data_IF_978382889336
#
_entry.id   IF_978382889336
#
_cell.length_a   1.000
_cell.length_b   1.000
_cell.length_c   1.000
_cell.angle_alpha   90.00
_cell.angle_beta   90.00
_cell.angle_gamma   90.00
#
_symmetry.space_group_name_H-M   'P 1'
#
loop_
_entity.id
_entity.type
_entity.pdbx_description
1 polymer ?
#
# COMPACT_ATOMS: atom_id res chain seq x y z
N UNK A 1 3.84 -17.46 -3.35
CA UNK A 1 2.25 -17.41 -2.85
C UNK A 1 1.80 -17.07 -4.46
N UNK A 2 0.33 -17.56 -4.93
CA UNK A 2 -0.31 -17.16 -6.20
C UNK A 2 -0.87 -15.65 -5.89
N UNK A 3 -0.63 -14.88 -6.77
CA UNK A 3 -1.25 -13.67 -6.83
C UNK A 3 -2.43 -13.63 -6.10
N UNK A 4 -3.42 -14.11 -6.58
CA UNK A 4 -5.01 -14.81 -6.31
C UNK A 4 -4.89 -14.75 -4.61
N UNK A 5 -3.44 -15.55 -4.42
CA UNK A 5 -3.84 -15.47 -2.63
C UNK A 5 -3.01 -14.41 -1.99
N UNK A 6 -2.37 -13.86 -2.85
CA UNK A 6 -1.82 -12.69 -2.22
C UNK A 6 -3.21 -11.49 -2.15
N UNK A 7 -3.51 -11.38 -2.74
CA UNK A 7 -4.78 -10.67 -2.90
C UNK A 7 -5.73 -10.70 -1.47
N UNK A 8 -6.49 -12.20 -1.72
CA UNK A 8 -7.30 -12.84 -0.67
C UNK A 8 -6.55 -12.10 0.78
N UNK A 9 -5.36 -12.46 1.47
CA UNK A 9 -5.07 -12.30 2.33
C UNK A 9 -4.68 -10.29 2.78
N UNK A 10 -4.91 -9.82 1.46
CA UNK A 10 -5.21 -8.18 1.57
C UNK A 10 -6.22 -8.10 1.94
N UNK A 11 -7.32 -8.83 1.51
CA UNK A 11 -8.97 -8.92 1.32
C UNK A 11 -9.25 -8.86 3.11
N UNK A 12 -8.80 -9.72 3.43
CA UNK A 12 -9.00 -10.14 4.51
C UNK A 12 -8.94 -8.94 5.91
N UNK A 13 -8.24 -7.66 6.06
CA UNK A 13 -8.28 -6.82 6.15
C UNK A 13 -9.16 -5.94 6.15
N UNK A 14 -9.90 -6.21 5.31
CA UNK A 14 -11.64 -5.28 5.37
C UNK A 14 -10.87 -4.22 4.94
N UNK A 15 -9.57 -3.91 4.18
CA UNK A 15 -9.49 -2.47 3.93
C UNK A 15 -10.46 -1.45 3.10
N UNK A 16 -11.38 -2.05 2.60
CA UNK A 16 -12.42 -0.51 1.76
C UNK A 16 -12.93 -0.10 2.61
N UNK A 17 -12.70 1.71 2.13
CA UNK A 17 -12.87 2.79 2.93
C UNK A 17 -11.97 3.00 4.00
N UNK A 18 -11.23 1.80 4.50
CA UNK A 18 -9.99 2.37 5.40
C UNK A 18 -9.14 3.40 5.18
N UNK A 19 -8.51 4.79 5.93
CA UNK A 19 -7.79 5.40 5.40
C UNK A 19 -6.53 5.07 5.76
N UNK A 20 -5.67 5.59 4.42
CA UNK A 20 -4.12 5.32 4.23
C UNK A 20 -3.06 6.38 5.13
N UNK A 21 -2.71 5.81 6.18
CA UNK A 21 -1.99 6.71 7.08
C UNK A 21 -0.53 7.07 6.91
N UNK A 22 0.11 6.34 6.05
CA UNK A 22 1.53 6.10 5.64
C UNK A 22 1.35 5.58 4.24
N UNK A 23 2.71 5.76 3.77
CA UNK A 23 2.92 4.95 2.09
C UNK A 23 4.56 5.44 2.41
N UNK A 24 5.43 4.22 2.91
CA UNK A 24 6.54 4.85 3.13
C UNK A 24 7.96 3.98 1.97
N UNK A 25 8.22 4.51 1.60
CA UNK A 25 9.51 4.19 0.45
C UNK A 25 10.70 3.97 1.62
N UNK A 26 10.99 2.34 2.25
CA UNK A 26 12.08 2.51 2.88
C UNK A 26 13.55 1.55 2.20
N UNK A 27 14.49 1.59 2.40
CA UNK A 27 15.84 0.74 2.44
C UNK A 27 15.82 1.68 0.61
N UNK A 28 16.14 2.54 0.01
CA UNK A 28 16.39 3.16 -1.00
C UNK A 28 15.17 2.54 -2.16
N UNK A 29 13.96 2.07 -2.00
CA UNK A 29 12.77 1.97 -2.28
C UNK A 29 13.00 -0.18 -2.92
N UNK A 30 13.40 -0.78 -2.16
CA UNK A 30 13.50 -1.99 -1.86
C UNK A 30 12.70 -2.91 -0.97
N UNK A 31 11.79 -1.55 -0.36
CA UNK A 31 10.79 -1.76 0.49
C UNK A 31 10.22 -0.87 0.37
N UNK A 32 8.49 -1.56 0.49
CA UNK A 32 7.60 -0.47 0.31
C UNK A 32 6.55 -0.83 1.65
N UNK A 33 6.01 -0.10 2.56
CA UNK A 33 5.32 -0.27 3.99
C UNK A 33 4.11 1.12 3.87
N UNK A 34 3.09 0.54 3.79
CA UNK A 34 1.50 0.71 4.06
C UNK A 34 1.38 0.54 5.00
N UNK A 35 0.23 1.52 5.67
CA UNK A 35 -0.21 1.30 6.79
C UNK A 35 -1.85 2.05 6.85
N UNK A 36 -2.58 1.51 7.66
CA UNK A 36 -4.19 1.15 7.09
C UNK A 36 -4.55 1.53 8.53
N UNK A 37 -5.27 2.39 8.38
CA UNK A 37 -6.24 2.55 9.52
C UNK A 37 -7.20 1.43 10.04
N UNK A 38 -7.23 1.20 11.65
CA UNK A 38 -8.44 0.12 11.99
C UNK A 38 -8.57 1.31 13.07
N UNK A 39 -9.87 1.54 13.18
CA UNK A 39 -10.56 2.41 14.20
C UNK A 39 -11.18 1.75 15.52
N UNK A 40 -11.43 0.83 15.56
CA UNK A 40 -11.98 -0.05 16.62
C UNK A 40 -10.97 -0.94 17.33
N UNK A 41 -9.79 -1.03 17.31
CA UNK A 41 -8.53 -1.72 17.94
C UNK A 41 -7.45 -0.96 17.69
N UNK A 42 -6.59 -1.35 18.90
CA UNK A 42 -5.22 -0.90 19.39
C UNK A 42 -4.60 -1.00 18.68
N UNK A 43 -4.39 -1.58 17.34
CA UNK A 43 -3.39 -1.51 16.17
C UNK A 43 -3.63 -0.82 14.74
N UNK A 44 -3.03 -1.12 13.97
CA UNK A 44 -3.13 -0.27 12.77
C UNK A 44 -2.57 -1.74 11.28
N UNK A 45 -3.45 -1.99 10.56
CA UNK A 45 -2.70 -2.97 9.72
C UNK A 45 -1.49 -2.34 8.80
N UNK A 46 -0.60 -3.22 8.96
CA UNK A 46 0.78 -2.76 8.10
C UNK A 46 1.02 -3.83 7.05
N UNK A 47 1.15 -3.59 5.43
CA UNK A 47 1.51 -4.18 4.30
C UNK A 47 2.09 -4.03 4.20
N UNK A 48 3.77 -4.42 3.83
CA UNK A 48 5.25 -4.59 3.56
C UNK A 48 5.15 -5.30 2.23
N UNK A 49 5.48 -4.39 1.19
CA UNK A 49 6.17 -5.61 -0.13
C UNK A 49 7.80 -5.07 0.72
N UNK A 50 8.16 -5.91 0.04
CA UNK A 50 9.43 -6.68 -0.22
C UNK A 50 10.49 -7.06 -1.34
N UNK A 51 11.86 -6.73 -1.21
CA UNK A 51 12.44 -7.10 -2.52
C UNK A 51 11.41 -6.18 -3.74
N UNK A 52 11.40 -5.08 -3.64
CA UNK A 52 10.43 -3.99 -4.68
C UNK A 52 11.38 -3.64 -5.88
N UNK A 53 11.33 -3.52 -6.97
CA UNK A 53 11.81 -3.27 -8.28
C UNK A 53 11.60 -2.21 -8.80
N UNK A 54 10.06 -1.80 -8.52
CA UNK A 54 9.58 -0.25 -8.93
C UNK A 54 8.49 -0.14 -7.93
N UNK A 55 8.55 1.22 -7.88
CA UNK A 55 7.70 1.79 -7.05
C UNK A 55 7.26 3.32 -8.06
N UNK A 56 6.06 3.04 -8.49
CA UNK A 56 5.22 4.43 -8.40
C UNK A 56 4.19 4.91 -7.97
N UNK A 57 4.07 6.21 -7.99
CA UNK A 57 3.11 6.55 -6.80
C UNK A 57 3.01 8.22 -7.62
N UNK A 58 1.20 8.04 -8.23
CA UNK A 58 0.78 9.16 -9.35
C UNK A 58 -0.18 9.87 -7.57
N UNK A 59 -0.44 11.13 -7.56
CA UNK A 59 -1.42 12.11 -7.60
C UNK A 59 -1.67 13.31 -8.07
N UNK A 60 -2.70 13.79 -8.12
CA UNK A 60 -2.47 15.42 -8.99
C UNK A 60 -1.86 16.28 -8.38
N UNK A 61 -1.37 17.36 -9.28
CA UNK A 61 -0.65 18.56 -8.63
C UNK A 61 -1.55 19.34 -7.52
N UNK A 62 -2.78 19.60 -7.51
CA UNK A 62 -3.74 20.22 -6.55
C UNK A 62 -3.58 19.78 -5.18
N UNK A 63 -3.66 18.46 -4.62
CA UNK A 63 -3.36 17.47 -3.83
C UNK A 63 -1.97 17.29 -3.32
N UNK A 64 -0.94 18.29 -3.92
CA UNK A 64 0.21 18.20 -3.76
C UNK A 64 0.40 19.65 -3.07
N UNK A 65 -0.55 20.49 -3.42
CA UNK A 65 0.04 22.41 -3.01
C UNK A 65 0.32 22.64 -1.51
N UNK A 66 -0.50 21.73 -0.15
CA UNK A 66 -0.51 21.57 0.80
C UNK A 66 0.56 20.19 1.22
N UNK A 67 1.88 20.59 2.00
CA UNK A 67 2.26 19.34 2.22
C UNK A 67 1.24 18.21 2.93
N UNK A 68 1.16 17.16 2.40
CA UNK A 68 0.46 15.93 3.13
C UNK A 68 1.01 15.92 4.67
N UNK A 69 2.20 16.13 5.25
CA UNK A 69 2.51 16.26 6.36
C UNK A 69 1.92 16.94 7.47
N UNK A 70 1.12 18.23 6.67
CA UNK A 70 0.57 19.08 7.63
C UNK A 70 -1.05 18.83 8.07
N UNK A 71 -1.87 18.20 7.39
CA UNK A 71 -2.67 17.11 7.35
C UNK A 71 -2.54 16.59 8.57
N UNK A 72 -3.84 16.76 9.60
CA UNK A 72 -4.28 16.24 10.84
C UNK A 72 -5.22 14.76 10.42
N UNK A 73 -4.68 13.38 10.71
CA UNK A 73 -5.68 12.73 10.46
C UNK A 73 -7.27 13.08 10.17
N UNK A 74 -7.66 13.15 10.80
CA UNK A 74 -9.14 13.76 10.02
C UNK A 74 -9.45 14.70 8.72
N UNK A 75 -8.17 14.80 8.14
CA UNK A 75 -8.00 15.83 7.22
C UNK A 75 -7.21 14.75 5.79
N UNK A 76 -6.34 13.86 6.45
CA UNK A 76 -6.06 12.87 5.54
C UNK A 76 -7.25 12.42 4.46
N UNK A 77 -7.50 12.56 2.98
CA UNK A 77 -8.30 12.04 2.32
C UNK A 77 -7.94 11.05 1.37
N UNK A 78 -6.88 10.36 1.78
CA UNK A 78 -6.74 9.00 1.50
C UNK A 78 -7.12 7.91 1.79
N UNK A 79 -7.99 7.02 1.32
CA UNK A 79 -8.91 6.04 1.68
C UNK A 79 -8.57 5.06 0.55
N UNK A 80 -8.71 3.14 0.83
CA UNK A 80 -8.15 2.77 0.11
C UNK A 80 -9.25 2.30 -0.60
N UNK A 81 -9.22 2.61 -2.21
CA UNK A 81 -10.38 1.91 -2.65
C UNK A 81 -10.51 0.41 -3.40
N UNK A 82 -9.39 0.63 -4.32
CA UNK A 82 -9.30 -0.99 -5.49
C UNK A 82 -8.13 -1.32 -4.96
N UNK A 83 -7.34 -2.62 -4.86
CA UNK A 83 -6.44 -3.28 -5.11
C UNK A 83 -6.46 -4.37 -5.89
N UNK A 84 -5.36 -4.57 -6.88
CA UNK A 84 -5.79 -5.60 -7.86
C UNK A 84 -3.62 -6.20 -7.66
N UNK A 85 -3.73 -7.25 -7.65
CA UNK A 85 -2.48 -8.04 -8.09
C UNK A 85 -2.69 -8.93 -9.05
N UNK A 86 -1.29 -8.88 -9.28
CA UNK A 86 -0.65 -9.52 -11.23
C UNK A 86 0.73 -10.15 -10.70
N UNK A 87 1.01 -11.28 -12.07
CA UNK A 87 2.25 -11.73 -11.98
C UNK A 87 2.57 -11.91 -12.51
N UNK A 88 4.29 -11.64 -12.83
CA UNK A 88 4.93 -12.05 -14.35
C UNK A 88 6.33 -12.38 -14.14
N UNK A 89 7.17 -13.24 -14.98
CA UNK A 89 7.97 -13.68 -14.45
C UNK A 89 9.23 -12.37 -15.09
N UNK A 90 10.51 -12.54 -14.27
CA UNK A 90 11.50 -11.66 -14.85
C UNK A 90 12.29 -12.50 -14.49
N UNK A 91 13.40 -13.06 -15.26
CA UNK A 91 14.33 -13.81 -15.03
C UNK A 91 14.61 -15.02 -13.83
N UNK A 92 13.50 -15.73 -14.78
CA UNK A 92 13.36 -17.01 -13.71
C UNK A 92 12.85 -16.85 -12.25
N UNK A 93 12.38 -15.60 -11.92
CA UNK A 93 11.73 -14.77 -10.51
C UNK A 93 10.22 -14.53 -10.88
N UNK A 94 9.56 -15.14 -10.41
CA UNK A 94 8.17 -14.51 -10.35
C UNK A 94 8.09 -13.24 -9.49
N UNK A 95 7.44 -12.15 -10.16
CA UNK A 95 7.39 -10.84 -9.82
C UNK A 95 5.90 -10.34 -9.50
N UNK A 96 5.58 -10.08 -8.62
CA UNK A 96 4.31 -10.10 -8.40
C UNK A 96 3.88 -7.79 -8.39
N UNK A 97 2.86 -7.91 -9.41
CA UNK A 97 2.38 -6.14 -9.35
C UNK A 97 1.30 -5.88 -8.31
N UNK A 98 1.25 -5.12 -7.72
CA UNK A 98 0.20 -4.57 -6.83
C UNK A 98 0.12 -3.49 -7.22
N UNK A 99 -1.16 -3.11 -8.09
CA UNK A 99 -2.37 -1.62 -7.89
C UNK A 99 -2.85 -1.45 -7.26
N UNK A 100 -3.05 -0.37 -6.65
CA UNK A 100 -3.66 0.23 -5.28
C UNK A 100 -4.05 1.58 -6.37
N UNK A 101 -5.65 1.86 -5.83
CA UNK A 101 -6.11 3.27 -5.96
C UNK A 101 -6.41 3.53 -4.36
N UNK A 102 -6.28 4.92 -4.46
CA UNK A 102 -6.26 5.77 -2.67
C UNK A 102 -6.49 7.18 -2.86
N UNK A 103 -7.38 7.17 -3.43
CA UNK A 103 -7.89 8.52 -3.84
C UNK A 103 -7.17 9.81 -3.28
N UNK A 104 -6.60 11.31 -3.60
CA UNK A 104 -6.52 11.76 -4.78
C UNK A 104 -4.97 10.64 -5.67
N UNK A 105 -4.63 9.70 -4.51
CA UNK A 105 -3.13 9.22 -5.13
C UNK A 105 -3.96 7.77 -5.69
N UNK A 106 -2.72 7.03 -6.55
CA UNK A 106 -2.74 5.47 -6.88
C UNK A 106 -1.08 5.70 -7.12
N UNK A 107 -0.87 3.93 -6.25
CA UNK A 107 0.20 3.37 -6.84
C UNK A 107 0.39 1.71 -7.57
N UNK A 108 1.43 1.85 -8.30
CA UNK A 108 1.97 0.44 -8.89
C UNK A 108 3.10 -0.20 -8.33
N UNK A 109 3.29 -0.92 -7.69
CA UNK A 109 4.42 -1.66 -7.07
C UNK A 109 4.80 -3.03 -7.61
N UNK A 110 6.07 -3.00 -8.01
CA UNK A 110 6.62 -4.68 -8.53
C UNK A 110 7.89 -5.10 -7.39
N UNK A 111 6.86 -6.06 -7.16
CA UNK A 111 7.39 -6.68 -5.68
C UNK A 111 7.92 -8.51 -5.45
N UNK A 112 8.31 -9.05 -4.72
CA UNK A 112 8.61 -10.31 -4.54
C UNK A 112 7.98 -11.37 -3.41
N UNK A 113 8.03 -10.42 -2.51
CA UNK A 113 7.59 -11.14 -1.02
C UNK A 113 6.75 -9.66 -0.47
N UNK A 114 5.13 -10.35 0.02
CA UNK A 114 4.95 -9.46 0.93
C UNK A 114 4.72 -9.81 2.29
N UNK A 115 4.48 -9.45 2.80
CA UNK A 115 4.31 -9.21 4.89
C UNK A 115 2.86 -8.81 5.06
N UNK A 116 2.08 -9.14 5.97
CA UNK A 116 0.59 -8.47 6.33
C UNK A 116 0.92 -8.80 7.66
N UNK A 117 0.59 -7.19 8.78
CA UNK A 117 0.71 -7.48 10.03
C UNK A 117 -0.37 -6.32 10.64
N UNK A 118 0.07 -6.63 11.99
CA UNK A 118 -0.23 -5.65 12.87
C UNK A 118 1.22 -4.58 13.56
N UNK A 119 0.44 -3.28 13.74
CA UNK A 119 1.36 -2.27 14.28
C UNK A 119 0.48 -1.85 15.80
N UNK A 120 1.21 -2.31 16.50
CA UNK A 120 0.54 -1.56 18.00
C UNK A 120 0.83 -0.28 18.41
N UNK A 121 -0.06 0.29 18.91
CA UNK A 121 0.34 1.73 19.65
C UNK A 121 1.10 1.69 20.93
#
# INVERSE_FOLDING_TARGET
MKAQEILREIEKIYYWDARVLGFDCRYFGDEVLLIIEEENENYHHQIEFLGCIKVDISAPLDDRIVPVRELSRLQLPYFMHDVSITSYVLEETEVFVCNLIFPPASAEIHFTKIRIGKEYH
#
